data_IF_720938230742
#
_entry.id   IF_720938230742
#
_cell.length_a   1.000
_cell.length_b   1.000
_cell.length_c   1.000
_cell.angle_alpha   90.00
_cell.angle_beta   90.00
_cell.angle_gamma   90.00
#
_symmetry.space_group_name_H-M   'P 1'
#
loop_
_entity.id
_entity.type
_entity.pdbx_description
1 polymer ?
#
# COMPACT_ATOMS: atom_id res chain seq x y z
N UNK A 1 6.87 -21.91 23.91
CA UNK A 1 6.87 -20.98 24.42
C UNK A 1 5.41 -20.64 24.59
N UNK A 2 5.11 -21.22 25.94
CA UNK A 2 3.08 -21.05 25.84
C UNK A 2 2.84 -20.17 26.90
N UNK A 3 4.18 -19.18 26.84
CA UNK A 3 3.57 -17.16 27.70
C UNK A 3 2.98 -17.28 26.97
N UNK A 4 3.41 -17.02 25.41
CA UNK A 4 2.76 -15.74 24.90
C UNK A 4 1.26 -15.58 24.09
N UNK A 5 0.39 -16.62 25.17
CA UNK A 5 -0.97 -16.80 24.22
C UNK A 5 -1.93 -16.81 25.57
N UNK A 6 -3.23 -16.19 25.25
CA UNK A 6 -3.55 -15.96 26.91
C UNK A 6 -5.34 -14.79 26.69
N UNK A 7 -6.02 -14.48 27.70
CA UNK A 7 -6.96 -13.46 27.24
C UNK A 7 -6.48 -12.03 27.62
N UNK A 8 -6.65 -11.18 26.99
CA UNK A 8 -6.06 -9.85 27.12
C UNK A 8 -6.71 -9.52 28.57
N UNK A 9 -5.52 -8.67 29.08
CA UNK A 9 -5.32 -8.75 30.67
C UNK A 9 -6.50 -7.17 30.66
N UNK A 10 -6.98 -6.49 29.69
CA UNK A 10 -7.83 -5.49 29.63
C UNK A 10 -9.12 -5.78 30.08
N UNK A 11 -9.65 -4.93 30.82
CA UNK A 11 -10.95 -5.75 31.07
C UNK A 11 -12.41 -4.85 30.29
N UNK A 12 -11.90 -3.93 29.26
CA UNK A 12 -12.62 -3.79 27.99
C UNK A 12 -12.82 -4.72 27.21
N UNK A 13 -11.67 -5.25 26.78
CA UNK A 13 -10.98 -6.60 25.72
C UNK A 13 -11.39 -7.64 26.28
N UNK A 14 -11.22 -8.48 26.82
CA UNK A 14 -11.46 -9.99 27.43
C UNK A 14 -11.05 -10.70 26.23
N UNK A 15 -10.47 -10.35 24.92
CA UNK A 15 -10.65 -11.53 23.75
C UNK A 15 -9.05 -12.35 24.33
N UNK A 16 -9.35 -13.82 23.58
CA UNK A 16 -8.28 -14.48 23.75
C UNK A 16 -7.40 -14.76 22.84
N UNK A 17 -6.24 -14.35 22.38
CA UNK A 17 -4.99 -14.31 21.30
C UNK A 17 -4.38 -15.30 21.63
N UNK A 18 -3.45 -15.72 20.32
CA UNK A 18 -2.69 -16.25 20.15
C UNK A 18 -0.99 -15.93 20.52
N UNK A 19 -1.07 -14.51 20.54
CA UNK A 19 0.16 -13.79 20.34
C UNK A 19 0.10 -12.14 21.34
N UNK A 20 -0.44 -12.67 22.77
CA UNK A 20 -0.40 -11.97 23.63
C UNK A 20 0.18 -10.41 23.68
N UNK A 21 1.27 -10.40 23.35
CA UNK A 21 2.40 -9.61 23.33
C UNK A 21 2.50 -8.77 22.35
N UNK A 22 1.78 -9.15 21.10
CA UNK A 22 1.77 -8.77 19.87
C UNK A 22 0.26 -8.23 20.11
N UNK A 23 -0.71 -8.68 20.83
CA UNK A 23 -2.12 -8.04 20.75
C UNK A 23 -1.78 -6.82 21.85
N UNK A 24 -1.38 -6.79 23.07
CA UNK A 24 -0.90 -5.73 23.74
C UNK A 24 -0.62 -4.53 23.21
N UNK A 25 0.43 -4.48 22.19
CA UNK A 25 0.24 -3.48 21.31
C UNK A 25 -0.42 -2.77 20.63
N UNK A 26 -1.79 -3.11 20.24
CA UNK A 26 -3.09 -2.61 20.04
C UNK A 26 -3.84 -1.72 20.78
N UNK A 27 -3.63 -1.66 22.29
CA UNK A 27 -4.19 -0.92 23.57
C UNK A 27 -3.10 -0.12 23.70
N UNK A 28 -1.60 0.22 23.04
CA UNK A 28 -1.44 1.22 23.23
C UNK A 28 -1.44 2.55 22.56
N UNK A 29 -1.95 3.58 22.47
CA UNK A 29 -2.07 4.71 22.02
C UNK A 29 -1.07 5.16 21.25
N UNK A 30 0.20 4.94 21.45
CA UNK A 30 1.28 5.52 19.97
C UNK A 30 1.65 4.75 19.40
N UNK A 31 1.16 5.28 18.26
CA UNK A 31 1.68 4.09 17.22
C UNK A 31 2.90 5.07 16.44
N UNK A 32 3.66 4.70 16.50
CA UNK A 32 4.90 5.83 15.66
C UNK A 32 4.88 4.61 14.57
N UNK A 33 4.57 4.38 13.42
CA UNK A 33 4.56 4.42 12.09
C UNK A 33 3.01 4.65 11.44
N UNK A 34 3.57 5.81 10.78
CA UNK A 34 2.34 6.56 10.57
C UNK A 34 2.55 6.37 8.47
N UNK A 35 1.52 6.32 8.15
CA UNK A 35 0.80 6.34 6.19
C UNK A 35 1.50 7.17 5.93
N UNK A 36 2.12 7.07 5.06
CA UNK A 36 3.45 8.52 4.33
C UNK A 36 2.09 9.43 3.11
N UNK A 37 0.69 8.90 3.13
CA UNK A 37 -0.25 9.44 2.20
C UNK A 37 -0.90 10.55 4.09
N UNK A 38 -0.88 11.81 3.50
CA UNK A 38 -1.42 12.79 4.23
C UNK A 38 -3.33 12.70 4.71
N UNK A 39 -3.72 12.20 3.31
CA UNK A 39 -5.28 12.52 3.90
C UNK A 39 -5.70 10.97 4.21
N UNK A 40 -4.76 10.26 4.28
CA UNK A 40 -5.21 9.03 5.32
C UNK A 40 -5.59 9.13 6.47
N UNK A 41 -6.75 8.05 7.31
CA UNK A 41 -6.65 8.60 8.03
C UNK A 41 -5.95 7.75 9.20
N UNK A 42 -5.11 6.89 8.52
CA UNK A 42 -3.96 6.37 9.19
C UNK A 42 -2.69 7.21 9.04
N UNK A 43 -2.90 7.99 8.86
CA UNK A 43 -1.86 9.16 8.92
C UNK A 43 -1.70 9.41 10.42
N UNK A 44 -2.50 9.94 10.62
CA UNK A 44 -3.10 10.69 12.39
C UNK A 44 -3.01 9.35 13.08
N UNK A 45 -3.98 8.05 12.83
CA UNK A 45 -4.16 7.18 13.63
C UNK A 45 -2.57 6.13 13.84
N UNK A 46 -1.69 6.24 12.99
CA UNK A 46 -0.61 5.22 12.79
C UNK A 46 -0.88 3.59 13.05
N UNK A 47 0.00 3.18 12.90
CA UNK A 47 0.23 1.22 13.40
C UNK A 47 1.16 1.50 14.28
N UNK A 48 0.56 0.21 14.94
CA UNK A 48 1.58 -0.58 15.92
C UNK A 48 3.01 -1.01 15.47
N UNK A 49 3.15 -1.59 13.95
CA UNK A 49 4.26 -2.65 13.89
C UNK A 49 4.85 -0.93 11.68
N UNK A 50 5.59 -1.64 11.70
CA UNK A 50 6.12 -1.37 9.96
C UNK A 50 5.70 -2.30 9.27
N UNK A 51 5.70 -3.48 9.16
CA UNK A 51 4.56 -4.45 8.61
C UNK A 51 3.36 -4.17 8.42
N UNK A 52 2.54 -3.86 9.62
CA UNK A 52 1.42 -3.62 9.11
C UNK A 52 0.91 -1.99 8.59
N UNK A 53 1.95 -0.98 8.65
CA UNK A 53 2.14 0.38 7.83
C UNK A 53 2.27 -0.06 6.07
N UNK A 54 3.22 -1.26 6.37
CA UNK A 54 3.96 -1.40 4.71
C UNK A 54 2.76 -2.69 4.20
N UNK A 55 1.92 -3.37 4.95
CA UNK A 55 1.09 -3.85 4.18
C UNK A 55 -0.65 -3.01 3.85
N UNK A 56 -0.55 -1.90 4.75
CA UNK A 56 -1.56 -0.73 4.50
C UNK A 56 -1.18 0.16 3.24
N UNK A 57 -0.41 0.16 2.99
CA UNK A 57 0.51 1.44 1.92
C UNK A 57 -0.13 0.43 0.89
N UNK A 58 0.00 -0.82 0.50
CA UNK A 58 -0.27 -1.55 -0.48
C UNK A 58 -1.39 -1.25 -1.34
N UNK A 59 -2.97 -1.00 -0.12
CA UNK A 59 -4.14 -0.85 -0.20
C UNK A 59 -4.74 0.46 -1.22
N UNK A 60 -3.37 1.52 -1.22
CA UNK A 60 -3.50 3.03 -1.67
C UNK A 60 -3.14 2.81 -3.12
N UNK A 61 -2.12 1.59 -3.28
CA UNK A 61 -2.29 1.84 -5.04
C UNK A 61 -3.55 1.65 -5.85
N UNK A 62 -3.79 2.62 -6.97
CA UNK A 62 -4.65 2.71 -8.10
C UNK A 62 -4.52 2.39 -8.90
N UNK A 63 -3.01 1.75 -9.47
CA UNK A 63 -2.81 1.04 -10.33
C UNK A 63 -2.82 0.18 -11.03
N UNK A 64 -3.02 -0.23 -12.01
CA UNK A 64 -2.69 -1.76 -12.70
C UNK A 64 -0.90 -2.40 -12.71
N UNK A 65 -1.02 -3.27 -12.42
CA UNK A 65 0.20 -4.52 -12.55
C UNK A 65 -0.17 -6.21 -13.17
N UNK A 66 0.45 -6.10 -13.67
CA UNK A 66 0.93 -7.40 -14.69
C UNK A 66 1.82 -8.45 -14.36
N UNK A 67 1.86 -9.68 -13.65
CA UNK A 67 2.44 -10.24 -13.56
C UNK A 67 3.58 -11.30 -14.60
N UNK A 68 4.36 -10.12 -14.85
CA UNK A 68 5.78 -10.93 -16.11
C UNK A 68 6.02 -12.20 -15.56
N UNK A 69 5.69 -13.00 -14.85
CA UNK A 69 6.32 -14.30 -14.60
C UNK A 69 5.01 -15.75 -15.13
N UNK A 70 3.82 -14.86 -15.56
CA UNK A 70 3.10 -16.13 -15.92
C UNK A 70 3.02 -16.24 -17.23
N UNK A 71 2.66 -18.10 -17.56
CA UNK A 71 2.90 -18.24 -18.77
C UNK A 71 1.83 -17.68 -19.84
N UNK A 72 2.04 -16.53 -20.55
CA UNK A 72 1.05 -16.01 -21.26
C UNK A 72 1.40 -14.71 -20.98
N UNK A 73 2.42 -13.62 -20.01
CA UNK A 73 2.35 -12.44 -19.92
C UNK A 73 2.65 -11.38 -21.42
N UNK A 74 2.02 -10.92 -21.62
CA UNK A 74 2.28 -9.74 -22.81
C UNK A 74 1.34 -10.55 -23.85
N UNK A 75 0.54 -11.47 -23.67
CA UNK A 75 -0.63 -11.97 -24.60
C UNK A 75 -2.55 -11.07 -24.23
N UNK A 76 -2.86 -11.62 -24.83
CA UNK A 76 -4.72 -11.48 -24.57
C UNK A 76 -4.87 -11.30 -23.26
N UNK A 77 -4.70 -12.57 -22.81
CA UNK A 77 -4.91 -13.30 -21.53
C UNK A 77 -3.96 -13.22 -20.08
N UNK A 78 -3.25 -11.68 -20.29
CA UNK A 78 -3.05 -12.07 -19.18
C UNK A 78 -3.36 -11.36 -17.79
N UNK A 79 -3.01 -11.71 -16.63
CA UNK A 79 -3.85 -11.47 -15.64
C UNK A 79 -3.23 -10.13 -14.95
N UNK A 80 -4.25 -9.37 -15.38
CA UNK A 80 -4.54 -7.92 -14.42
C UNK A 80 -4.64 -7.64 -13.13
N UNK A 81 -4.03 -6.70 -12.52
CA UNK A 81 -4.69 -6.35 -10.69
C UNK A 81 -4.43 -4.88 -10.55
N UNK A 82 -5.39 -4.44 -10.07
CA UNK A 82 -6.02 -3.51 -9.28
C UNK A 82 -5.74 -2.95 -7.91
N UNK A 83 -5.34 -3.72 -7.65
CA UNK A 83 -4.89 -4.20 -5.91
C UNK A 83 -3.54 -4.60 -5.89
N UNK A 84 -2.47 -3.79 -5.32
CA UNK A 84 -0.93 -4.52 -5.15
C UNK A 84 -1.11 -5.69 -3.72
N UNK A 85 -2.03 -5.73 -3.07
CA UNK A 85 -2.07 -6.88 -2.03
C UNK A 85 -2.49 -8.35 -2.53
N UNK A 86 -3.78 -8.26 -3.49
CA UNK A 86 -3.80 -9.35 -4.17
C UNK A 86 -3.06 -9.83 -5.49
N UNK A 87 -2.00 -8.91 -5.92
CA UNK A 87 -1.07 -9.30 -6.69
C UNK A 87 0.31 -10.32 -6.15
N UNK A 88 0.34 -9.49 -4.71
CA UNK A 88 1.47 -10.05 -4.22
C UNK A 88 1.02 -11.37 -3.46
N UNK A 89 -0.11 -11.57 -3.00
CA UNK A 89 -0.93 -13.14 -3.08
C UNK A 89 -0.35 -13.97 -3.85
N UNK A 90 -0.61 -13.79 -5.23
CA UNK A 90 -0.95 -13.84 -6.12
C UNK A 90 0.61 -14.36 -6.57
N UNK A 91 1.63 -13.95 -6.47
CA UNK A 91 3.10 -14.49 -6.16
C UNK A 91 3.72 -15.52 -5.01
N UNK A 92 2.80 -15.31 -4.17
CA UNK A 92 3.26 -16.27 -2.83
C UNK A 92 2.32 -17.90 -3.85
N UNK A 93 1.24 -17.38 -3.95
CA UNK A 93 0.46 -18.43 -4.21
C UNK A 93 0.68 -19.39 -5.76
N UNK A 94 0.98 -18.87 -6.78
CA UNK A 94 0.99 -19.23 -7.95
C UNK A 94 2.44 -19.40 -8.39
N UNK A 95 3.52 -18.70 -7.64
CA UNK A 95 4.55 -18.53 -7.69
C UNK A 95 5.56 -19.88 -6.43
N UNK A 96 5.16 -19.45 -5.69
CA UNK A 96 5.60 -20.01 -4.38
C UNK A 96 7.05 -19.29 -3.51
N UNK A 97 6.25 -17.95 -3.60
CA UNK A 97 7.43 -17.00 -3.31
C UNK A 97 7.40 -17.22 -1.93
N UNK A 98 8.57 -17.35 -0.95
CA UNK A 98 8.84 -17.19 0.40
C UNK A 98 8.40 -16.24 1.06
N UNK A 99 7.69 -15.91 1.85
CA UNK A 99 7.11 -14.83 2.86
C UNK A 99 8.26 -14.89 3.66
N UNK A 100 9.10 -14.22 4.04
CA UNK A 100 10.32 -14.30 4.83
C UNK A 100 9.62 -13.47 6.31
N UNK A 101 10.05 -14.63 7.27
CA UNK A 101 8.70 -14.59 8.45
C UNK A 101 9.67 -13.35 9.26
N UNK A 102 9.32 -12.47 9.82
CA UNK A 102 9.93 -11.46 10.40
C UNK A 102 10.75 -11.33 11.53
N UNK A 103 11.37 -12.81 11.84
CA UNK A 103 11.64 -13.46 13.01
C UNK A 103 12.94 -14.31 12.37
N UNK A 104 13.22 -14.77 10.84
CA UNK A 104 13.86 -15.64 10.40
C UNK A 104 15.07 -15.11 10.56
N UNK A 105 16.15 -15.14 11.55
CA UNK A 105 17.24 -15.07 11.61
C UNK A 105 17.90 -15.24 10.37
N UNK A 106 18.33 -13.65 9.67
CA UNK A 106 19.60 -14.42 8.60
C UNK A 106 20.22 -15.38 8.98
N UNK A 107 20.40 -16.45 8.38
CA UNK A 107 21.79 -17.40 8.57
C UNK A 107 22.51 -16.50 7.14
N UNK A 108 23.03 -15.76 7.58
CA UNK A 108 24.52 -15.37 6.63
C UNK A 108 25.63 -16.67 6.55
N UNK A 109 25.59 -16.82 5.34
CA UNK A 109 27.07 -18.26 4.89
C UNK A 109 26.42 -19.44 4.88
N UNK A 110 26.47 -20.09 3.44
CA UNK A 110 25.84 -22.05 3.40
C UNK A 110 26.06 -21.69 1.40
N UNK A 111 26.96 -21.74 1.12
CA UNK A 111 26.97 -22.26 -0.51
C UNK A 111 26.31 -23.68 -0.21
N UNK A 112 25.78 -24.55 -0.30
CA UNK A 112 25.60 -26.29 -0.62
C UNK A 112 24.19 -25.93 -1.52
N UNK A 113 24.78 -26.48 -2.81
CA UNK A 113 23.70 -26.97 -3.79
C UNK A 113 22.84 -28.22 -3.08
N UNK A 114 22.08 -27.71 -3.59
CA UNK A 114 21.01 -29.18 -3.54
C UNK A 114 19.44 -29.23 -4.74
N UNK A 115 19.57 -30.20 -5.32
CA UNK A 115 19.27 -30.33 -6.87
C UNK A 115 17.65 -29.88 -6.44
N UNK A 116 16.53 -28.80 -7.16
CA UNK A 116 15.67 -28.99 -7.96
C UNK A 116 15.47 -28.76 -9.17
N UNK A 117 15.70 -29.24 -10.10
CA UNK A 117 16.14 -29.29 -11.41
C UNK A 117 14.60 -29.57 -11.94
N UNK A 118 13.82 -28.15 -12.55
CA UNK A 118 12.78 -28.21 -13.32
C UNK A 118 12.42 -26.95 -13.54
N UNK A 119 12.55 -26.93 -15.04
CA UNK A 119 12.27 -25.48 -15.58
C UNK A 119 13.25 -23.93 -15.47
N UNK A 120 14.34 -24.13 -16.21
CA UNK A 120 14.95 -23.37 -16.82
C UNK A 120 14.26 -23.05 -18.18
N UNK A 121 13.21 -21.95 -17.94
CA UNK A 121 12.94 -20.97 -19.31
C UNK A 121 13.72 -19.18 -18.40
N UNK A 122 14.14 -18.79 -18.84
CA UNK A 122 15.01 -17.36 -18.08
C UNK A 122 13.49 -16.42 -17.95
N UNK A 123 12.41 -16.77 -17.74
CA UNK A 123 11.23 -15.34 -17.67
C UNK A 123 11.69 -14.68 -16.82
N UNK A 124 12.46 -13.93 -17.15
CA UNK A 124 12.52 -12.56 -16.12
C UNK A 124 11.27 -11.52 -16.36
N UNK A 125 10.69 -11.65 -14.89
CA UNK A 125 9.89 -11.00 -15.13
C UNK A 125 10.34 -9.27 -14.70
N UNK A 126 9.56 -8.37 -15.64
CA UNK A 126 9.69 -7.08 -15.39
C UNK A 126 8.49 -6.53 -14.13
N UNK A 127 9.20 -5.59 -13.81
CA UNK A 127 7.98 -4.71 -12.54
C UNK A 127 7.74 -4.21 -13.28
N UNK A 128 5.94 -4.04 -14.08
CA UNK A 128 5.16 -3.08 -14.88
C UNK A 128 5.30 -1.88 -14.05
N UNK A 129 5.36 -1.58 -12.93
CA UNK A 129 5.58 -0.17 -12.41
C UNK A 129 6.56 0.46 -12.55
N UNK A 130 7.87 0.24 -12.60
CA UNK A 130 8.76 0.55 -12.76
C UNK A 130 10.28 0.36 -13.75
N UNK A 131 9.51 -0.73 -14.81
CA UNK A 131 10.11 -1.17 -15.54
C UNK A 131 11.58 -2.07 -15.38
N UNK A 132 12.24 -2.43 -14.18
CA UNK A 132 13.04 -3.37 -13.94
C UNK A 132 13.17 -4.82 -13.99
N UNK A 133 13.93 -4.81 -14.71
CA UNK A 133 13.62 -6.58 -14.73
C UNK A 133 14.51 -7.72 -13.91
N UNK A 134 13.81 -8.62 -13.05
CA UNK A 134 13.99 -9.35 -12.19
C UNK A 134 14.56 -10.59 -12.68
N UNK A 135 15.82 -11.32 -11.88
CA UNK A 135 15.96 -12.77 -12.38
C UNK A 135 15.05 -13.67 -12.02
N UNK A 136 15.04 -13.75 -10.61
CA UNK A 136 14.09 -14.46 -9.87
C UNK A 136 12.53 -13.61 -9.31
N UNK A 137 11.71 -14.23 -9.08
CA UNK A 137 10.55 -13.69 -8.58
C UNK A 137 10.49 -13.58 -6.82
N UNK A 138 11.29 -13.69 -6.11
CA UNK A 138 11.58 -13.55 -4.83
C UNK A 138 12.29 -12.15 -4.71
N UNK A 139 13.42 -12.25 -5.58
CA UNK A 139 13.26 -10.67 -5.73
C UNK A 139 12.24 -9.10 -6.18
N UNK A 140 11.57 -10.15 -7.13
CA UNK A 140 10.39 -8.82 -7.26
C UNK A 140 9.47 -9.07 -6.40
N UNK A 141 9.41 -9.71 -5.37
CA UNK A 141 8.49 -9.96 -4.52
C UNK A 141 8.63 -8.99 -3.48
N UNK A 142 9.94 -9.57 -3.03
CA UNK A 142 10.86 -8.20 -2.14
C UNK A 142 10.98 -6.69 -2.55
N UNK A 143 11.53 -6.37 -3.83
CA UNK A 143 10.75 -4.70 -4.23
C UNK A 143 9.86 -4.19 -4.62
N UNK A 144 8.88 -5.30 -4.64
CA UNK A 144 7.92 -4.63 -4.82
C UNK A 144 6.42 -3.50 -3.40
N UNK A 145 7.15 -4.04 -2.77
CA UNK A 145 6.82 -2.64 -1.93
C UNK A 145 7.31 -1.72 -1.78
N UNK A 146 8.49 -1.33 -2.02
CA UNK A 146 8.96 -0.29 -2.56
C UNK A 146 9.19 0.69 -3.48
N UNK A 147 8.51 -0.37 -4.61
CA UNK A 147 8.21 0.31 -6.02
C UNK A 147 6.59 0.80 -5.51
N UNK A 148 6.20 0.08 -5.05
CA UNK A 148 4.27 0.47 -4.76
C UNK A 148 4.66 1.86 -3.80
N UNK A 149 5.31 1.68 -2.93
CA UNK A 149 5.56 3.26 -1.95
C UNK A 149 6.00 4.16 -2.83
N UNK A 150 7.01 4.04 -3.33
CA UNK A 150 7.53 5.41 -4.34
C UNK A 150 6.27 5.92 -5.01
N UNK A 151 5.63 4.88 -5.92
CA UNK A 151 4.50 5.17 -7.14
C UNK A 151 3.34 6.20 -5.97
N UNK A 152 3.31 5.37 -5.12
CA UNK A 152 1.95 6.52 -4.07
C UNK A 152 2.80 7.57 -3.67
N UNK A 153 4.04 7.68 -3.15
CA UNK A 153 4.51 8.75 -2.66
C UNK A 153 4.71 10.06 -3.61
N UNK A 154 4.86 10.16 -5.52
CA UNK A 154 5.03 10.61 -6.23
C UNK A 154 3.98 11.56 -6.43
N UNK A 155 2.29 11.17 -6.36
CA UNK A 155 1.26 11.21 -6.69
C UNK A 155 1.18 10.83 -8.28
N UNK A 156 -0.04 11.18 -8.19
CA UNK A 156 -0.86 11.04 -9.66
C UNK A 156 -0.53 11.76 -10.63
N UNK A 157 0.47 11.84 -11.49
CA UNK A 157 0.65 13.00 -12.22
C UNK A 157 -0.56 14.29 -12.42
N UNK A 158 -1.37 13.35 -12.93
CA UNK A 158 -2.71 14.29 -12.88
C UNK A 158 -3.24 14.64 -12.20
N UNK A 159 -3.05 14.23 -10.91
CA UNK A 159 -3.94 15.13 -9.49
C UNK A 159 -2.86 16.29 -9.20
N UNK A 160 -1.16 15.86 -9.54
CA UNK A 160 -0.70 17.48 -9.53
C UNK A 160 -0.81 18.50 -10.23
N UNK A 161 -0.69 18.16 -11.33
CA UNK A 161 -1.54 19.06 -12.69
C UNK A 161 -2.61 19.55 -12.60
N UNK A 162 -3.61 18.42 -12.28
CA UNK A 162 -5.12 18.86 -11.86
C UNK A 162 -5.02 20.44 -10.16
N UNK A 163 -4.31 20.18 -10.00
CA UNK A 163 -3.99 20.83 -8.17
C UNK A 163 -3.12 22.34 -9.06
N UNK A 164 -2.32 22.28 -9.93
CA UNK A 164 -1.51 23.33 -10.22
C UNK A 164 -2.69 24.15 -11.20
N UNK A 165 -2.97 23.17 -12.04
CA UNK A 165 -4.29 24.21 -12.67
C UNK A 165 -5.51 25.19 -11.74
N UNK A 166 -5.93 24.16 -10.65
CA UNK A 166 -7.03 24.72 -10.05
C UNK A 166 -6.18 26.18 -9.32
N UNK A 167 -5.26 25.71 -8.69
CA UNK A 167 -4.11 27.04 -7.74
C UNK A 167 -4.03 28.29 -9.09
N UNK A 168 -3.85 28.39 -10.28
CA UNK A 168 -3.04 29.13 -11.04
C UNK A 168 -4.42 29.94 -11.23
N UNK A 169 -5.79 28.87 -11.36
CA UNK A 169 -7.36 29.73 -11.92
C UNK A 169 -7.82 30.52 -10.43
N UNK A 170 -7.27 30.02 -9.24
CA UNK A 170 -7.70 31.39 -8.32
C UNK A 170 -7.05 32.42 -7.98
N UNK A 171 -5.47 32.67 -9.20
CA UNK A 171 -4.79 34.00 -8.90
C UNK A 171 -5.04 34.71 -9.92
N UNK A 172 -6.06 34.18 -10.99
CA UNK A 172 -6.05 34.53 -12.42
C UNK A 172 -7.20 36.04 -12.23
N UNK A 173 -6.99 36.66 -12.48
CA UNK A 173 -7.39 38.33 -12.19
C UNK A 173 -8.85 37.91 -12.97
N UNK A 174 -8.69 37.78 -14.41
CA UNK A 174 -9.98 37.29 -14.93
C UNK A 174 -11.08 36.83 -14.24
N UNK A 175 -10.51 35.47 -14.01
CA UNK A 175 -11.44 34.37 -13.06
C UNK A 175 -12.26 35.84 -11.95
N UNK A 176 -11.38 36.17 -11.07
CA UNK A 176 -11.80 36.61 -9.72
C UNK A 176 -12.67 37.90 -10.12
N UNK A 177 -12.58 38.42 -11.09
CA UNK A 177 -13.30 39.83 -11.77
C UNK A 177 -15.04 39.09 -12.15
N UNK A 178 -14.69 38.35 -12.45
CA UNK A 178 -15.97 37.22 -12.83
C UNK A 178 -16.85 36.61 -11.68
N UNK A 179 -15.68 35.91 -10.87
CA UNK A 179 -16.82 35.90 -9.23
C UNK A 179 -17.41 37.02 -8.54
N UNK A 180 -16.49 38.05 -8.74
CA UNK A 180 -16.90 39.07 -8.01
C UNK A 180 -18.16 39.83 -9.14
N UNK A 181 -18.09 39.89 -10.24
CA UNK A 181 -19.73 40.43 -10.93
C UNK A 181 -20.45 39.61 -10.35
N UNK A 182 -20.78 38.07 -10.23
CA UNK A 182 -21.75 37.35 -9.70
C UNK A 182 -22.30 36.98 -8.83
N UNK A 183 -21.57 38.23 -7.59
CA UNK A 183 -21.10 37.88 -5.87
C UNK A 183 -21.17 36.24 -6.08
N UNK A 184 -20.28 35.65 -6.31
CA UNK A 184 -19.69 34.45 -5.90
C UNK A 184 -18.27 34.24 -5.10
N UNK A 185 -18.09 35.47 -4.82
CA UNK A 185 -16.31 35.27 -3.92
C UNK A 185 -16.43 34.97 -2.88
N UNK A 186 -17.41 34.75 -2.13
CA UNK A 186 -17.74 34.26 -0.60
C UNK A 186 -17.83 33.03 0.08
N UNK A 187 -17.29 32.05 -0.80
CA UNK A 187 -17.75 30.48 -0.26
C UNK A 187 -16.62 29.90 0.80
N UNK A 188 -16.18 31.33 1.58
CA UNK A 188 -14.81 30.88 2.82
C UNK A 188 -16.05 30.62 3.90
N UNK A 189 -16.78 29.72 4.19
CA UNK A 189 -17.30 28.85 5.21
C UNK A 189 -18.80 28.43 4.75
N UNK A 190 -18.86 26.97 4.31
CA UNK A 190 -19.32 25.63 4.48
C UNK A 190 -18.62 24.65 4.97
N UNK A 191 -18.50 25.08 6.21
CA UNK A 191 -18.27 24.06 7.37
C UNK A 191 -20.05 23.57 8.00
N UNK A 192 -20.74 23.09 7.55
CA UNK A 192 -22.06 22.78 8.12
C UNK A 192 -22.18 21.48 7.42
N UNK A 193 -22.40 20.31 8.17
CA UNK A 193 -23.20 18.95 8.28
C UNK A 193 -24.67 19.13 7.40
N UNK A 194 -25.01 18.47 6.18
CA UNK A 194 -26.48 18.79 5.34
C UNK A 194 -27.46 18.74 6.11
N UNK A 195 -28.29 19.55 7.08
CA UNK A 195 -29.14 19.23 7.53
C UNK A 195 -30.21 18.93 6.25
N UNK A 196 -30.61 17.45 6.19
CA UNK A 196 -32.11 17.52 5.17
C UNK A 196 -32.87 18.02 6.01
N UNK A 197 -34.06 18.55 5.71
CA UNK A 197 -34.98 18.79 5.69
C UNK A 197 -36.27 18.06 4.74
N UNK A 198 -36.61 17.25 5.76
CA UNK A 198 -37.88 15.97 4.79
C UNK A 198 -39.04 17.07 4.95
N UNK A 199 -39.70 16.98 4.21
CA UNK A 199 -41.22 17.31 3.35
C UNK A 199 -41.55 16.37 2.57
#
# INVERSE_FOLDING_TARGET
SEENKGVCPIASCGRHIKDLKAHLLTHKNERPEKCPITSCEYHIKGFARKYDKNRHTLTHYKGTMVCGFCPGSGSSSEKSFNRADVFKRHLTSVHGVEQTAPNARRRSGGSSSSKSALNKIGITGMCSTCGVAFANVQDFYEHLDDCVLRVIQQGDPCEAINERILSSMIDDKAVRDTLERHSLSNASNLTGPPVFDDD
#
